data_IF_322499083026
#
_entry.id   IF_322499083026
#
_cell.length_a   1.000
_cell.length_b   1.000
_cell.length_c   1.000
_cell.angle_alpha   90.00
_cell.angle_beta   90.00
_cell.angle_gamma   90.00
#
_symmetry.space_group_name_H-M   'P 1'
#
loop_
_entity.id
_entity.type
_entity.pdbx_description
1 polymer ?
#
# COMPACT_ATOMS: atom_id res chain seq x y z
N UNK A 1 3.25 22.53 8.96
CA UNK A 1 2.07 21.30 9.00
C UNK A 1 1.65 21.64 10.37
N UNK A 2 0.36 22.09 10.85
CA UNK A 2 0.20 22.10 12.40
C UNK A 2 0.01 20.66 13.14
N UNK A 3 0.76 20.09 13.80
CA UNK A 3 1.59 19.07 14.52
C UNK A 3 0.32 18.73 15.36
N UNK A 4 -0.93 18.43 14.56
CA UNK A 4 -2.39 18.30 15.73
C UNK A 4 -3.25 17.82 14.85
N UNK A 5 -3.57 16.46 14.75
CA UNK A 5 -4.95 15.95 14.71
C UNK A 5 -6.41 17.09 15.10
N UNK A 6 -7.33 17.32 14.20
CA UNK A 6 -8.46 18.06 14.32
C UNK A 6 -9.49 17.06 15.34
N UNK A 7 -10.45 17.15 16.32
CA UNK A 7 -11.21 16.68 16.90
C UNK A 7 -12.33 16.03 16.11
N UNK A 8 -12.63 14.89 16.45
CA UNK A 8 -14.30 15.04 16.05
C UNK A 8 -15.56 15.27 16.61
N UNK A 9 -16.30 15.48 16.24
CA UNK A 9 -17.42 16.93 17.24
C UNK A 9 -18.54 15.90 16.32
N UNK A 10 -19.50 15.95 17.12
CA UNK A 10 -21.07 14.92 17.35
C UNK A 10 -21.79 16.19 17.71
N UNK A 11 -23.37 15.97 17.65
CA UNK A 11 -24.46 16.88 18.11
C UNK A 11 -25.47 15.78 19.67
N UNK A 12 -25.89 16.26 19.99
CA UNK A 12 -26.52 15.45 20.85
C UNK A 12 -27.59 14.00 19.93
N UNK A 13 -27.85 14.62 18.80
CA UNK A 13 -28.79 13.80 18.44
C UNK A 13 -27.59 12.45 17.62
N UNK A 14 -26.11 12.68 17.73
CA UNK A 14 -25.36 11.74 17.24
C UNK A 14 -25.00 12.21 15.65
N UNK A 15 -25.73 13.26 15.14
CA UNK A 15 -24.81 13.35 13.61
C UNK A 15 -23.57 14.01 13.92
N UNK A 16 -22.68 13.54 13.18
CA UNK A 16 -21.58 14.08 12.77
C UNK A 16 -21.21 15.71 12.34
N UNK A 17 -20.34 16.27 12.97
CA UNK A 17 -20.20 17.57 12.50
C UNK A 17 -18.75 17.90 12.21
N UNK A 18 -18.51 19.19 11.55
CA UNK A 18 -17.26 19.74 11.16
C UNK A 18 -15.93 19.50 12.72
N UNK A 19 -15.06 18.41 12.44
CA UNK A 19 -14.12 18.25 13.19
C UNK A 19 -13.41 19.86 13.47
N UNK A 20 -13.19 19.85 14.39
CA UNK A 20 -12.54 20.82 15.09
C UNK A 20 -10.96 21.01 15.55
N UNK A 21 -10.20 22.37 15.55
CA UNK A 21 -8.69 22.47 16.10
C UNK A 21 -8.70 21.94 17.63
N UNK A 22 -8.11 21.15 17.82
CA UNK A 22 -8.13 21.31 19.63
C UNK A 22 -8.17 21.95 20.74
N UNK A 23 -7.96 23.15 20.21
CA UNK A 23 -7.73 24.69 20.58
C UNK A 23 -9.57 24.62 21.39
N UNK A 24 -10.24 24.78 20.16
CA UNK A 24 -11.51 24.87 19.96
C UNK A 24 -12.13 23.88 20.87
N UNK A 25 -11.96 22.74 20.89
CA UNK A 25 -12.25 21.14 21.83
C UNK A 25 -12.14 21.33 22.88
N UNK A 26 -10.51 21.98 23.71
CA UNK A 26 -10.18 22.69 24.85
C UNK A 26 -11.61 23.28 25.33
N UNK A 27 -11.82 24.51 24.70
CA UNK A 27 -12.69 25.21 25.10
C UNK A 27 -14.24 24.63 25.42
N UNK A 28 -14.66 24.32 24.26
CA UNK A 28 -15.59 23.36 24.55
C UNK A 28 -15.89 22.46 25.56
N UNK A 29 -15.00 21.68 26.17
CA UNK A 29 -14.77 21.18 27.49
C UNK A 29 -14.67 22.22 28.46
N UNK A 30 -14.06 23.00 28.34
CA UNK A 30 -13.69 23.70 29.99
C UNK A 30 -15.07 24.71 30.00
N UNK A 31 -16.18 24.92 29.35
CA UNK A 31 -17.10 25.48 29.23
C UNK A 31 -17.91 24.83 29.38
N UNK A 32 -17.85 23.33 29.61
CA UNK A 32 -19.39 22.45 29.60
C UNK A 32 -19.93 22.56 28.89
N UNK A 33 -19.85 23.08 27.41
CA UNK A 33 -20.71 22.80 26.39
C UNK A 33 -20.60 21.43 25.99
N UNK A 34 -19.67 20.65 25.70
CA UNK A 34 -19.70 19.56 25.15
C UNK A 34 -18.82 18.37 26.58
N UNK A 35 -19.05 17.32 25.93
CA UNK A 35 -18.39 16.00 26.76
C UNK A 35 -17.75 15.40 25.80
N UNK A 36 -16.43 14.31 26.62
CA UNK A 36 -15.74 13.23 25.59
C UNK A 36 -16.96 12.39 25.47
N UNK A 37 -17.27 11.67 24.19
CA UNK A 37 -17.77 10.83 23.82
C UNK A 37 -16.96 9.91 23.57
N UNK A 38 -15.82 9.51 23.22
CA UNK A 38 -14.91 8.60 23.27
C UNK A 38 -13.35 8.64 22.76
N UNK A 39 -12.61 8.26 23.23
CA UNK A 39 -11.02 8.43 23.23
C UNK A 39 -10.21 8.52 21.49
N UNK A 40 -10.74 7.03 21.08
CA UNK A 40 -10.10 7.04 20.22
C UNK A 40 -10.98 6.39 18.71
N UNK A 41 -11.38 7.35 17.99
CA UNK A 41 -11.05 8.93 17.58
C UNK A 41 -11.37 9.92 18.91
N UNK A 42 -10.75 10.54 18.82
CA UNK A 42 -11.42 10.96 20.01
C UNK A 42 -12.04 12.15 19.45
N UNK A 43 -13.67 11.84 20.52
CA UNK A 43 -14.94 12.64 19.72
C UNK A 43 -15.33 13.72 20.87
N UNK A 44 -15.21 14.21 20.63
CA UNK A 44 -16.72 14.90 22.10
C UNK A 44 -17.86 15.30 20.98
N UNK A 45 -19.11 15.33 22.38
CA UNK A 45 -20.46 14.87 22.10
C UNK A 45 -20.72 16.70 22.47
N UNK A 46 -21.73 17.04 21.84
CA UNK A 46 -22.28 18.21 22.06
C UNK A 46 -23.17 18.77 23.17
N UNK A 47 -23.86 19.18 23.70
CA UNK A 47 -25.15 18.95 24.92
C UNK A 47 -26.41 19.63 24.25
N UNK A 48 -26.19 20.19 22.90
CA UNK A 48 -27.20 20.64 21.80
C UNK A 48 -27.20 20.14 20.57
N UNK A 49 -28.46 20.09 20.16
CA UNK A 49 -28.76 19.82 18.45
C UNK A 49 -28.05 20.98 18.21
N UNK A 50 -27.18 20.82 16.51
CA UNK A 50 -27.26 22.15 16.12
C UNK A 50 -27.85 21.28 14.70
N UNK A 51 -28.60 22.64 14.19
CA UNK A 51 -29.08 22.50 12.45
C UNK A 51 -28.21 22.80 11.67
N UNK A 52 -28.30 22.22 10.13
CA UNK A 52 -28.21 21.87 8.94
C UNK A 52 -26.93 23.45 8.81
N UNK A 53 -26.13 23.32 9.39
CA UNK A 53 -25.09 23.98 9.13
C UNK A 53 -24.15 23.58 8.03
N UNK A 54 -24.08 24.62 7.07
CA UNK A 54 -23.39 24.30 5.55
C UNK A 54 -22.00 23.69 6.09
N UNK A 55 -21.62 22.61 5.51
CA UNK A 55 -19.90 21.99 5.83
C UNK A 55 -19.40 21.55 4.67
N UNK A 56 -18.05 22.02 5.36
CA UNK A 56 -17.01 21.94 4.42
C UNK A 56 -16.71 20.17 4.33
N UNK A 57 -16.53 19.55 2.41
CA UNK A 57 -16.46 18.48 2.17
C UNK A 57 -15.49 18.18 2.43
N UNK A 58 -15.53 16.51 3.20
CA UNK A 58 -14.05 16.15 3.61
C UNK A 58 -14.18 14.51 2.58
N UNK A 59 -12.98 14.71 2.12
CA UNK A 59 -12.10 13.52 1.41
C UNK A 59 -10.98 12.57 2.25
N UNK A 60 -11.35 11.43 2.20
CA UNK A 60 -10.81 10.51 3.17
C UNK A 60 -9.66 9.74 1.92
N UNK A 61 -8.43 9.88 1.90
CA UNK A 61 -7.80 9.25 1.31
C UNK A 61 -7.48 8.17 1.98
N UNK A 62 -6.56 7.10 1.58
CA UNK A 62 -6.02 6.02 2.03
C UNK A 62 -4.83 5.17 0.64
N UNK A 63 -3.71 4.52 1.75
CA UNK A 63 -2.29 4.41 1.18
C UNK A 63 -2.40 2.84 1.71
N UNK A 64 -2.97 1.61 0.73
CA UNK A 64 -2.72 0.76 1.50
C UNK A 64 -1.34 0.30 1.29
N UNK A 65 -0.70 -0.23 2.48
CA UNK A 65 0.87 -0.76 2.30
C UNK A 65 0.36 -2.64 2.92
N UNK A 66 1.71 -3.18 2.74
CA UNK A 66 1.57 -4.50 3.40
C UNK A 66 1.91 -4.52 4.81
N UNK A 67 2.47 -3.70 5.37
CA UNK A 67 2.83 -3.79 6.71
C UNK A 67 1.58 -2.26 7.56
N UNK A 68 1.57 -1.32 6.72
CA UNK A 68 1.20 0.09 7.47
C UNK A 68 -0.04 -0.13 6.52
N UNK A 69 -0.97 1.12 6.82
CA UNK A 69 -2.07 1.78 6.27
C UNK A 69 -2.11 2.62 6.32
N UNK A 70 -1.52 3.72 5.63
CA UNK A 70 -2.13 5.21 5.86
C UNK A 70 -3.14 5.65 5.22
N UNK A 71 -3.72 6.22 6.26
CA UNK A 71 -5.09 7.16 6.05
C UNK A 71 -5.15 8.44 6.81
N UNK A 72 -5.85 9.53 5.61
CA UNK A 72 -5.76 10.80 5.79
C UNK A 72 -6.84 11.49 5.65
N UNK A 73 -7.33 12.58 6.43
CA UNK A 73 -8.49 12.83 6.36
C UNK A 73 -8.31 14.75 5.91
N UNK A 74 -8.77 15.46 4.48
CA UNK A 74 -8.69 16.15 4.20
C UNK A 74 -9.84 17.30 4.15
N UNK A 75 -9.62 18.17 4.97
CA UNK A 75 -10.69 19.73 4.47
C UNK A 75 -10.43 20.05 2.92
N UNK A 76 -10.89 20.18 1.92
CA UNK A 76 -10.21 20.65 0.94
C UNK A 76 -8.54 19.78 0.18
N UNK A 77 -7.63 20.78 0.30
CA UNK A 77 -6.18 20.65 0.17
C UNK A 77 -5.73 20.83 1.58
N UNK A 78 -6.54 20.91 2.78
CA UNK A 78 -5.83 20.58 4.14
C UNK A 78 -5.72 19.09 4.88
N UNK A 79 -4.70 18.83 5.31
CA UNK A 79 -4.71 17.69 6.09
C UNK A 79 -4.85 18.18 7.61
N UNK A 80 -6.74 17.29 8.06
CA UNK A 80 -6.70 18.04 9.62
C UNK A 80 -6.76 16.64 10.30
N UNK A 81 -6.44 15.50 9.64
CA UNK A 81 -6.17 14.62 10.69
C UNK A 81 -5.64 12.82 9.66
N UNK A 82 -4.64 12.53 10.57
CA UNK A 82 -3.86 11.20 10.29
C UNK A 82 -4.17 10.38 10.96
N UNK A 83 -3.85 8.78 10.80
CA UNK A 83 -3.62 7.66 11.04
C UNK A 83 -2.91 6.64 10.10
N UNK A 84 -1.64 6.19 10.69
CA UNK A 84 -1.13 5.17 10.81
C UNK A 84 -1.91 3.68 11.72
N UNK A 85 -1.92 2.61 10.38
CA UNK A 85 -2.94 1.40 11.00
C UNK A 85 -1.22 0.58 10.79
N UNK A 86 -1.24 -0.05 11.28
CA UNK A 86 -0.16 -1.13 11.88
C UNK A 86 -1.03 -2.95 11.55
N UNK A 87 -0.81 -3.46 10.52
CA UNK A 87 -1.37 -4.37 10.03
C UNK A 87 -0.68 -5.84 11.19
N UNK A 88 -1.62 -6.57 11.54
CA UNK A 88 -1.17 -8.16 12.09
C UNK A 88 -1.13 -9.20 11.08
N UNK A 89 -0.80 -8.80 9.82
CA UNK A 89 -0.76 -10.36 8.91
C UNK A 89 0.19 -10.90 8.33
N UNK A 90 1.65 -10.24 9.18
CA UNK A 90 2.72 -11.38 9.43
C UNK A 90 2.83 -12.27 10.58
N UNK A 91 2.07 -11.90 11.84
CA UNK A 91 1.71 -12.82 13.12
C UNK A 91 0.66 -13.49 12.65
N UNK A 92 -0.39 -13.32 12.09
CA UNK A 92 -1.29 -14.16 11.68
C UNK A 92 -0.84 -15.33 10.61
N UNK A 93 -0.09 -14.93 9.48
CA UNK A 93 0.38 -15.87 8.75
C UNK A 93 1.38 -16.97 9.31
N UNK A 94 1.81 -16.48 10.50
CA UNK A 94 3.31 -17.31 11.55
C UNK A 94 2.39 -18.10 11.88
N UNK A 95 1.64 -17.93 12.89
CA UNK A 95 0.48 -18.44 13.91
C UNK A 95 -0.21 -19.61 12.97
N UNK A 96 -0.74 -19.08 11.36
CA UNK A 96 -1.21 -20.52 10.93
C UNK A 96 -0.58 -21.29 10.15
N UNK A 97 1.11 -20.97 9.88
CA UNK A 97 2.09 -21.93 9.44
C UNK A 97 2.32 -22.66 10.69
N UNK A 98 2.66 -22.51 12.10
CA UNK A 98 3.12 -23.10 12.74
C UNK A 98 1.65 -24.10 13.57
N UNK A 99 0.59 -23.65 12.75
CA UNK A 99 -0.65 -24.75 13.75
C UNK A 99 -0.61 -25.84 12.24
N UNK A 100 -0.13 -25.39 11.03
CA UNK A 100 -0.18 -26.20 9.87
C UNK A 100 0.88 -27.46 9.93
N UNK A 101 2.04 -26.71 10.42
CA UNK A 101 3.48 -27.62 10.80
C UNK A 101 2.86 -28.54 11.85
N UNK A 102 2.38 -28.12 12.79
CA UNK A 102 2.04 -29.00 13.95
C UNK A 102 0.78 -30.20 13.34
N UNK A 103 -0.25 -29.58 12.53
CA UNK A 103 -1.01 -30.75 11.88
C UNK A 103 -0.06 -32.01 10.85
N UNK A 104 1.01 -31.44 10.48
CA UNK A 104 1.83 -32.05 9.22
C UNK A 104 2.33 -33.02 10.49
N UNK A 105 3.38 -32.68 11.18
CA UNK A 105 4.25 -33.61 12.40
C UNK A 105 3.11 -34.06 12.78
N UNK A 106 2.26 -34.55 13.03
CA UNK A 106 0.93 -35.59 13.60
C UNK A 106 0.65 -36.38 12.94
N UNK A 107 0.66 -36.80 11.38
CA UNK A 107 0.48 -36.73 10.54
C UNK A 107 1.91 -38.18 9.94
N UNK A 108 2.41 -37.57 10.03
CA UNK A 108 4.09 -37.57 9.33
C UNK A 108 5.20 -38.64 10.40
N UNK A 109 5.56 -37.51 11.47
CA UNK A 109 6.80 -37.79 12.54
C UNK A 109 6.02 -38.54 14.11
N UNK A 110 4.69 -38.30 13.95
CA UNK A 110 4.21 -38.11 15.66
C UNK A 110 2.76 -39.06 15.23
N UNK A 111 3.34 -40.27 14.70
CA UNK A 111 1.82 -40.75 13.99
C UNK A 111 0.58 -41.82 15.00
N UNK A 112 -0.20 -40.92 15.99
CA UNK A 112 -1.43 -40.85 16.34
C UNK A 112 -2.24 -41.26 15.68
N UNK A 113 -2.85 -42.23 14.84
CA UNK A 113 -4.22 -42.33 14.72
C UNK A 113 -4.81 -41.00 13.84
N UNK A 114 -4.18 -40.43 12.89
CA UNK A 114 -4.96 -39.21 11.80
C UNK A 114 -4.68 -39.25 10.55
N UNK A 115 -5.84 -39.94 9.63
CA UNK A 115 -5.87 -40.64 8.48
C UNK A 115 -4.93 -38.80 7.55
N UNK A 116 -4.45 -39.06 6.37
CA UNK A 116 -4.17 -37.32 5.84
C UNK A 116 -5.54 -37.04 5.40
N UNK A 117 -5.49 -35.52 5.34
CA UNK A 117 -6.89 -34.67 4.88
C UNK A 117 -6.86 -34.68 3.53
N UNK A 118 -8.09 -34.46 2.94
CA UNK A 118 -7.95 -34.43 1.56
C UNK A 118 -7.17 -33.53 0.78
N UNK A 119 -6.37 -34.02 -0.17
CA UNK A 119 -5.56 -32.68 -1.30
C UNK A 119 -6.06 -32.30 -1.79
N UNK A 120 -7.48 -32.61 -2.06
CA UNK A 120 -8.04 -31.73 -3.73
C UNK A 120 -9.40 -31.03 -2.79
N UNK A 121 -9.38 -30.63 -1.12
CA UNK A 121 -10.38 -29.58 -0.86
C UNK A 121 -9.72 -27.95 -1.72
N UNK A 122 -10.78 -27.67 -2.77
CA UNK A 122 -10.98 -26.62 -3.76
C UNK A 122 -11.25 -25.70 -2.80
N UNK A 123 -11.02 -24.00 -2.91
CA UNK A 123 -11.27 -23.01 -1.60
C UNK A 123 -12.17 -22.40 -2.55
N UNK A 124 -13.04 -21.85 -1.95
CA UNK A 124 -14.14 -20.87 -2.66
C UNK A 124 -13.66 -19.87 -3.71
N UNK A 125 -14.15 -19.46 -5.03
CA UNK A 125 -13.66 -18.56 -5.80
C UNK A 125 -14.05 -16.73 -4.85
N UNK A 126 -12.77 -16.22 -5.36
CA UNK A 126 -12.43 -14.98 -4.20
C UNK A 126 -11.92 -15.39 -3.10
N UNK A 127 -11.68 -16.56 -2.75
CA UNK A 127 -10.87 -16.64 -1.12
C UNK A 127 -9.63 -16.06 -1.02
N UNK A 128 -9.80 -15.07 0.03
CA UNK A 128 -8.48 -14.33 0.50
C UNK A 128 -7.91 -15.25 1.67
N UNK A 129 -6.69 -15.14 1.94
CA UNK A 129 -5.76 -15.98 3.00
C UNK A 129 -6.07 -14.84 4.48
N UNK A 130 -6.67 -15.17 5.65
CA UNK A 130 -6.80 -14.54 6.66
C UNK A 130 -5.77 -13.38 6.69
N UNK A 131 -4.64 -12.96 6.70
CA UNK A 131 -3.76 -12.42 6.48
C UNK A 131 -3.94 -10.98 5.99
N UNK A 132 -4.54 -11.59 4.62
CA UNK A 132 -5.04 -10.34 3.44
C UNK A 132 -6.43 -10.05 4.21
N UNK A 133 -7.32 -10.51 4.03
CA UNK A 133 -8.57 -10.24 4.70
C UNK A 133 -9.03 -9.22 6.15
N UNK A 134 -7.60 -9.62 6.96
CA UNK A 134 -7.59 -8.76 8.23
C UNK A 134 -7.36 -7.05 7.60
N UNK A 135 -6.30 -7.08 6.64
CA UNK A 135 -5.90 -5.93 6.16
C UNK A 135 -7.00 -4.92 5.53
N UNK A 136 -7.93 -5.73 4.48
CA UNK A 136 -9.11 -4.59 4.39
C UNK A 136 -10.17 -4.89 5.47
N UNK A 137 -10.43 -5.68 6.72
CA UNK A 137 -11.65 -5.39 7.74
C UNK A 137 -10.92 -4.27 8.14
N UNK A 138 -9.86 -4.47 8.77
CA UNK A 138 -9.04 -3.26 9.70
C UNK A 138 -8.91 -1.58 8.70
N UNK A 139 -8.96 -1.71 7.89
CA UNK A 139 -9.43 0.03 7.48
C UNK A 139 -10.79 -0.04 6.96
N UNK A 140 -11.55 -1.08 6.55
CA UNK A 140 -12.65 -0.68 6.67
C UNK A 140 -13.55 -0.06 7.81
N UNK A 141 -13.06 -0.73 9.26
CA UNK A 141 -13.44 -0.68 10.34
C UNK A 141 -13.01 1.12 10.98
N UNK A 142 -11.78 1.34 10.43
CA UNK A 142 -11.44 3.05 10.47
C UNK A 142 -12.28 3.87 9.51
N UNK A 143 -12.49 3.48 8.40
CA UNK A 143 -13.36 3.92 7.32
C UNK A 143 -14.68 4.55 8.02
N UNK A 144 -15.47 3.40 8.00
CA UNK A 144 -16.75 3.33 8.85
C UNK A 144 -16.69 4.12 10.13
N UNK A 145 -16.05 4.18 10.72
CA UNK A 145 -15.39 4.48 12.14
C UNK A 145 -15.40 6.02 11.87
N UNK A 146 -14.60 7.14 10.81
CA UNK A 146 -14.70 7.99 9.88
C UNK A 146 -15.82 8.95 9.89
N UNK A 147 -16.44 7.82 8.69
CA UNK A 147 -17.78 8.27 8.27
C UNK A 147 -18.57 8.57 9.60
N UNK A 148 -18.62 7.49 10.65
CA UNK A 148 -19.60 8.13 11.59
C UNK A 148 -19.57 8.93 12.14
N UNK A 149 -18.08 9.92 12.28
CA UNK A 149 -17.93 10.75 13.17
C UNK A 149 -17.52 11.86 12.41
N UNK A 150 -17.45 12.09 10.96
CA UNK A 150 -17.15 13.29 9.93
C UNK A 150 -17.60 13.42 9.01
N UNK A 151 -18.31 14.56 8.23
CA UNK A 151 -18.92 14.46 6.99
C UNK A 151 -18.26 14.06 5.62
N UNK A 152 -18.37 13.39 5.46
CA UNK A 152 -16.94 12.50 4.71
C UNK A 152 -17.84 12.13 3.42
N UNK A 153 -17.32 12.80 2.22
CA UNK A 153 -18.15 12.45 0.90
C UNK A 153 -17.65 11.70 0.09
N UNK A 154 -16.09 11.63 -0.01
CA UNK A 154 -15.45 11.05 -1.53
C UNK A 154 -14.66 10.40 -0.64
N UNK A 155 -13.99 8.91 -1.27
CA UNK A 155 -12.87 8.36 -0.78
C UNK A 155 -11.89 8.42 -2.07
N UNK A 156 -10.21 8.45 -1.72
CA UNK A 156 -9.55 8.53 -2.39
C UNK A 156 -8.46 7.33 -2.20
N UNK A 157 -8.47 6.01 -2.92
CA UNK A 157 -7.46 4.82 -2.52
C UNK A 157 -6.08 4.91 -3.87
N UNK A 158 -5.01 4.91 -3.34
CA UNK A 158 -3.94 4.01 -3.76
C UNK A 158 -4.18 2.80 -4.47
N UNK A 159 -5.17 2.77 -5.74
CA UNK A 159 -5.40 1.20 -6.29
C UNK A 159 -4.40 0.29 -6.21
N UNK A 160 -2.63 0.35 -6.79
CA UNK A 160 -1.70 -0.16 -7.13
C UNK A 160 -0.29 0.78 -6.95
N UNK A 161 0.86 0.04 -5.78
CA UNK A 161 1.76 0.79 -5.45
C UNK A 161 2.79 -0.07 -7.07
N UNK A 162 2.44 -1.03 -7.65
CA UNK A 162 2.76 -1.03 -8.65
C UNK A 162 2.45 -2.06 -9.89
N UNK A 163 1.47 -1.67 -10.68
CA UNK A 163 0.67 -3.03 -11.92
C UNK A 163 1.48 -3.75 -12.04
N UNK A 164 1.99 -5.05 -11.50
CA UNK A 164 2.47 -5.79 -12.06
C UNK A 164 2.12 -6.62 -13.37
N UNK A 165 0.67 -6.35 -13.94
CA UNK A 165 0.15 -7.09 -14.68
C UNK A 165 0.43 -6.56 -16.12
N UNK A 166 0.31 -4.98 -16.09
CA UNK A 166 0.51 -3.98 -16.93
C UNK A 166 2.55 -3.91 -17.11
N UNK A 167 3.46 -4.21 -15.79
CA UNK A 167 4.60 -4.00 -16.29
C UNK A 167 5.07 -5.54 -16.69
N UNK A 168 4.23 -6.86 -16.84
CA UNK A 168 4.55 -7.75 -17.06
C UNK A 168 4.36 -8.28 -18.76
N UNK A 169 3.22 -7.32 -19.15
CA UNK A 169 2.69 -6.68 -20.40
C UNK A 169 2.95 -6.16 -20.99
N UNK A 170 3.89 -5.20 -21.61
CA UNK A 170 3.74 -4.40 -22.55
C UNK A 170 3.00 -3.70 -23.29
N UNK A 171 1.88 -5.17 -24.09
CA UNK A 171 0.94 -5.11 -25.01
C UNK A 171 -0.01 -4.17 -24.65
N UNK A 172 -0.33 -4.75 -23.64
CA UNK A 172 -2.22 -4.37 -23.27
C UNK A 172 -2.11 -3.14 -23.38
N UNK A 173 -2.95 -2.55 -24.53
CA UNK A 173 -3.17 -2.00 -25.47
C UNK A 173 -3.89 -0.71 -23.96
N UNK A 174 -3.71 -0.04 -23.09
CA UNK A 174 -3.72 0.31 -22.39
C UNK A 174 -3.71 1.83 -22.78
N UNK A 175 -4.42 2.71 -23.72
CA UNK A 175 -3.94 3.64 -24.48
C UNK A 175 -3.49 5.36 -23.84
N UNK A 176 -3.47 4.98 -22.72
CA UNK A 176 -2.69 6.69 -21.84
C UNK A 176 -1.90 6.30 -21.02
N UNK A 177 -1.04 4.66 -20.62
CA UNK A 177 -0.04 5.00 -19.70
C UNK A 177 1.09 4.32 -20.05
N UNK A 178 1.45 4.05 -21.55
CA UNK A 178 2.33 3.17 -22.75
C UNK A 178 3.78 4.63 -22.53
N UNK A 179 3.11 5.45 -22.82
CA UNK A 179 4.03 6.98 -23.04
C UNK A 179 4.34 7.82 -22.16
N UNK A 180 3.82 8.18 -20.81
CA UNK A 180 3.84 8.84 -20.02
C UNK A 180 5.22 8.47 -19.04
N UNK A 181 6.18 9.91 -18.81
CA UNK A 181 6.96 9.81 -17.70
C UNK A 181 6.49 9.31 -16.36
N UNK A 182 5.60 9.02 -15.92
CA UNK A 182 5.28 8.31 -15.23
C UNK A 182 5.71 6.53 -15.08
N UNK A 183 5.25 6.58 -16.07
CA UNK A 183 4.96 4.70 -16.42
C UNK A 183 6.86 4.11 -16.35
N UNK A 184 7.28 5.24 -16.93
CA UNK A 184 8.83 4.74 -16.87
C UNK A 184 9.57 4.52 -15.11
N UNK A 185 8.92 5.55 -14.51
CA UNK A 185 8.95 6.17 -13.22
C UNK A 185 8.96 4.77 -12.55
N UNK A 186 8.11 4.24 -12.49
CA UNK A 186 6.87 3.22 -12.11
C UNK A 186 8.01 2.22 -11.87
N UNK A 187 8.24 2.00 -13.07
CA UNK A 187 8.99 0.28 -13.58
C UNK A 187 10.02 0.74 -12.97
N UNK A 188 11.08 1.57 -12.90
CA UNK A 188 12.28 2.05 -12.32
C UNK A 188 11.93 1.65 -11.14
N UNK A 189 11.04 2.28 -10.26
CA UNK A 189 11.19 2.04 -8.69
C UNK A 189 10.70 0.61 -8.39
N UNK A 190 10.15 0.02 -8.84
CA UNK A 190 9.59 -1.57 -8.67
C UNK A 190 11.31 -2.36 -8.42
N UNK A 191 11.77 -2.18 -9.95
CA UNK A 191 12.93 -2.64 -10.13
C UNK A 191 13.86 -2.22 -8.71
N UNK A 192 14.27 -1.00 -8.80
CA UNK A 192 15.20 -0.62 -7.34
C UNK A 192 14.50 -0.84 -6.59
N UNK A 193 12.97 -1.29 -5.94
CA UNK A 193 12.56 -1.73 -4.43
C UNK A 193 13.23 -3.38 -4.13
N UNK A 194 12.98 -4.09 -5.46
CA UNK A 194 13.07 -5.31 -6.26
C UNK A 194 14.47 -6.01 -5.69
N UNK A 195 15.31 -5.11 -6.18
CA UNK A 195 16.69 -5.19 -6.00
C UNK A 195 17.60 -4.38 -4.47
N UNK A 196 16.64 -4.05 -4.05
CA UNK A 196 16.90 -3.20 -2.43
C UNK A 196 17.55 -2.28 -2.70
N UNK A 197 17.96 -1.29 -3.90
CA UNK A 197 18.29 -0.06 -3.95
C UNK A 197 20.16 -0.31 -3.91
N UNK A 198 20.36 -1.47 -4.61
CA UNK A 198 22.05 -2.26 -4.68
C UNK A 198 22.49 -2.19 -6.28
N UNK A 199 23.15 -1.84 -6.65
CA UNK A 199 23.48 -2.95 -7.95
C UNK A 199 23.51 -4.20 -7.74
N UNK A 200 22.71 -5.22 -8.71
CA UNK A 200 22.34 -6.03 -8.97
C UNK A 200 23.72 -7.35 -9.16
N UNK A 201 24.42 -6.57 -10.15
CA UNK A 201 25.47 -6.92 -10.72
C UNK A 201 26.74 -7.05 -9.67
N UNK A 202 27.91 -7.45 -10.24
CA UNK A 202 29.04 -7.30 -9.80
C UNK A 202 29.56 -6.55 -8.01
N UNK A 203 29.29 -5.90 -7.84
CA UNK A 203 29.77 -4.16 -7.09
C UNK A 203 28.81 -3.91 -6.31
N UNK A 204 27.62 -4.65 -5.92
CA UNK A 204 26.76 -4.60 -4.71
C UNK A 204 26.74 -3.36 -4.46
N UNK A 205 27.07 -1.73 -4.82
CA UNK A 205 27.36 -0.59 -4.18
C UNK A 205 25.85 -0.05 -4.13
N UNK A 206 25.76 0.58 -2.60
CA UNK A 206 24.52 1.00 -2.54
C UNK A 206 24.84 2.91 -2.53
N UNK A 207 23.78 3.57 -2.72
CA UNK A 207 24.49 5.07 -3.04
C UNK A 207 24.66 5.81 -4.18
N UNK A 208 24.45 5.24 -5.28
CA UNK A 208 25.06 5.11 -6.34
C UNK A 208 24.04 5.45 -7.48
N UNK A 209 23.96 6.21 -9.17
CA UNK A 209 22.89 5.77 -9.71
C UNK A 209 22.67 4.56 -10.37
N UNK A 210 21.47 4.00 -10.16
CA UNK A 210 21.43 2.96 -10.86
C UNK A 210 20.43 2.48 -12.02
N UNK A 211 21.06 2.26 -12.85
CA UNK A 211 20.31 1.90 -14.92
C UNK A 211 19.44 0.67 -14.32
N UNK A 212 18.73 0.93 -15.27
CA UNK A 212 17.64 -0.61 -15.56
C UNK A 212 18.57 -1.50 -16.73
N UNK A 213 19.11 -2.59 -16.23
CA UNK A 213 19.86 -3.84 -17.04
C UNK A 213 18.91 -4.71 -17.63
N UNK A 214 19.21 -5.24 -18.72
CA UNK A 214 18.46 -6.04 -19.17
C UNK A 214 19.53 -7.69 -18.64
N UNK A 215 18.79 -8.67 -18.16
CA UNK A 215 19.43 -9.75 -17.82
C UNK A 215 19.81 -10.61 -19.24
N UNK A 216 18.86 -10.84 -20.18
CA UNK A 216 19.53 -11.31 -21.33
C UNK A 216 19.42 -9.80 -22.56
N UNK A 217 20.24 -9.83 -22.86
CA UNK A 217 20.30 -8.19 -23.78
C UNK A 217 18.79 -8.10 -24.80
N UNK A 218 18.16 -6.79 -25.06
CA UNK A 218 17.58 -6.85 -26.19
C UNK A 218 18.16 -7.11 -27.48
N UNK A 219 19.38 -6.37 -27.58
CA UNK A 219 19.93 -6.80 -29.15
C UNK A 219 20.24 -8.79 -29.68
N UNK A 220 20.43 -8.95 -28.52
CA UNK A 220 19.92 -10.25 -28.77
C UNK A 220 18.34 -10.87 -28.53
N UNK A 221 17.46 -10.43 -28.58
CA UNK A 221 16.26 -10.84 -28.04
C UNK A 221 15.59 -10.81 -27.05
N UNK A 222 16.23 -10.41 -26.06
CA UNK A 222 15.81 -9.52 -24.59
C UNK A 222 14.57 -8.98 -24.53
N UNK A 223 13.40 -9.63 -23.67
CA UNK A 223 12.35 -8.90 -23.76
C UNK A 223 12.48 -7.94 -22.63
N UNK A 224 11.85 -6.63 -22.59
CA UNK A 224 11.54 -5.68 -21.22
C UNK A 224 10.68 -6.40 -20.12
N UNK A 225 10.22 -7.31 -20.23
CA UNK A 225 10.01 -8.23 -19.12
C UNK A 225 10.40 -7.54 -17.75
N UNK A 226 9.78 -7.66 -16.74
CA UNK A 226 10.30 -7.62 -15.63
C UNK A 226 11.33 -8.86 -15.13
N UNK A 227 11.00 -10.31 -15.35
CA UNK A 227 11.66 -11.17 -15.10
C UNK A 227 13.19 -11.21 -16.06
N UNK A 228 13.12 -10.68 -16.85
CA UNK A 228 14.45 -10.25 -17.61
C UNK A 228 15.16 -8.31 -17.00
N UNK A 229 14.46 -8.17 -16.35
CA UNK A 229 15.06 -6.79 -15.73
C UNK A 229 15.73 -6.67 -14.37
N UNK A 230 17.29 -6.13 -14.20
CA UNK A 230 17.88 -5.99 -13.11
C UNK A 230 18.92 -4.39 -12.71
N UNK A 231 18.83 -3.79 -11.84
CA UNK A 231 19.39 -3.16 -11.70
C UNK A 231 20.86 -2.81 -11.37
N UNK A 232 21.59 -1.81 -12.33
CA UNK A 232 22.86 -1.91 -12.34
C UNK A 232 23.63 -0.57 -11.90
N UNK A 233 24.73 -0.78 -11.42
CA UNK A 233 25.71 1.10 -11.92
C UNK A 233 25.93 1.15 -13.12
N UNK A 234 25.89 2.53 -13.49
CA UNK A 234 26.64 2.52 -15.15
C UNK A 234 27.67 1.92 -15.34
N UNK A 235 29.14 2.20 -14.43
CA UNK A 235 30.01 0.83 -14.50
C UNK A 235 30.25 -0.25 -14.99
N UNK A 236 28.95 -1.25 -14.04
CA UNK A 236 29.10 -2.26 -14.55
C UNK A 236 27.71 -2.68 -15.32
N UNK A 237 26.93 -1.79 -15.90
CA UNK A 237 26.21 -1.76 -17.04
C UNK A 237 26.75 -1.85 -18.23
N UNK A 238 27.51 -0.77 -18.39
CA UNK A 238 28.63 -0.65 -19.36
C UNK A 238 29.60 -1.71 -19.72
N UNK A 239 30.16 -2.56 -18.83
CA UNK A 239 30.90 -3.49 -18.85
C UNK A 239 30.19 -4.79 -19.07
N UNK A 240 28.94 -4.66 -18.66
CA UNK A 240 27.98 -6.07 -19.53
C UNK A 240 27.87 -5.68 -20.91
N UNK A 241 27.52 -4.59 -21.15
CA UNK A 241 27.16 -4.46 -22.50
C UNK A 241 26.13 -5.17 -22.99
N UNK A 242 26.18 -5.42 -24.23
CA UNK A 242 25.28 -6.35 -24.94
C UNK A 242 25.80 -8.23 -24.77
N UNK A 243 26.31 -8.24 -23.33
CA UNK A 243 26.92 -9.86 -22.93
C UNK A 243 25.72 -10.28 -22.34
N UNK A 244 25.48 -11.84 -22.17
CA UNK A 244 24.79 -12.40 -21.39
C UNK A 244 25.23 -12.39 -19.92
N UNK A 245 23.79 -12.11 -19.28
CA UNK A 245 24.53 -12.53 -18.10
C UNK A 245 24.90 -13.82 -17.63
N UNK A 246 24.64 -14.76 -18.21
CA UNK A 246 25.59 -16.07 -17.67
C UNK A 246 26.88 -15.45 -18.10
N UNK A 247 27.29 -15.17 -19.37
CA UNK A 247 28.61 -15.02 -19.51
C UNK A 247 29.49 -14.21 -19.04
N UNK A 248 28.88 -12.97 -18.32
CA UNK A 248 29.53 -12.16 -17.49
C UNK A 248 29.65 -12.40 -16.18
N UNK A 249 28.86 -13.47 -15.80
CA UNK A 249 28.99 -13.91 -14.84
C UNK A 249 29.21 -15.53 -14.64
N UNK A 250 30.23 -15.96 -15.59
CA UNK A 250 30.76 -17.10 -15.65
C UNK A 250 31.57 -17.21 -14.15
N UNK A 251 32.39 -16.55 -13.93
CA UNK A 251 33.42 -17.04 -12.44
C UNK A 251 32.31 -16.55 -11.40
N UNK A 252 31.04 -16.83 -11.49
CA UNK A 252 30.29 -16.35 -10.20
C UNK A 252 28.84 -16.74 -9.78
N UNK A 253 29.03 -18.48 -9.52
CA UNK A 253 27.96 -19.05 -10.21
C UNK A 253 26.84 -19.15 -8.87
N UNK A 254 27.08 -18.72 -8.03
CA UNK A 254 26.38 -18.36 -6.71
C UNK A 254 25.22 -16.62 -7.06
N UNK A 255 26.14 -16.26 -7.43
CA UNK A 255 25.15 -14.73 -8.01
C UNK A 255 24.70 -14.67 -9.16
N UNK A 256 25.34 -15.80 -10.20
CA UNK A 256 23.89 -15.37 -11.07
C UNK A 256 22.80 -16.20 -10.74
N UNK A 257 22.79 -17.47 -10.23
CA UNK A 257 21.67 -18.09 -9.51
C UNK A 257 21.05 -17.17 -8.31
N UNK A 258 21.59 -15.99 -7.81
CA UNK A 258 20.96 -15.50 -7.25
C UNK A 258 20.21 -14.21 -7.56
N UNK A 259 20.67 -13.92 -8.79
CA UNK A 259 19.98 -12.79 -9.73
C UNK A 259 18.98 -13.51 -10.72
N UNK A 260 18.97 -14.76 -11.11
CA UNK A 260 18.36 -15.60 -11.55
C UNK A 260 17.18 -15.39 -10.86
N UNK A 261 17.20 -16.21 -10.01
CA UNK A 261 16.06 -16.48 -8.80
C UNK A 261 15.27 -15.74 -8.69
N UNK A 262 15.82 -14.15 -8.00
CA UNK A 262 15.29 -13.05 -7.78
C UNK A 262 14.54 -12.19 -8.57
N UNK A 263 14.83 -12.06 -9.95
CA UNK A 263 14.44 -11.87 -11.05
C UNK A 263 13.08 -12.43 -11.31
N UNK A 264 12.84 -13.89 -11.18
CA UNK A 264 11.59 -14.54 -10.92
C UNK A 264 10.56 -14.34 -9.98
N UNK A 265 10.94 -14.01 -8.57
CA UNK A 265 10.22 -13.77 -7.96
C UNK A 265 9.37 -12.37 -7.53
N UNK A 266 8.61 -12.04 -7.50
CA UNK A 266 7.57 -11.00 -7.04
C UNK A 266 7.88 -10.40 -5.73
N UNK A 267 8.01 -9.00 -5.76
CA UNK A 267 7.65 -8.20 -4.57
C UNK A 267 6.81 -8.92 -3.47
N UNK A 268 6.82 -9.59 -2.74
CA UNK A 268 6.07 -10.05 -1.69
C UNK A 268 5.12 -9.00 -1.24
N UNK A 269 5.38 -7.78 -0.74
CA UNK A 269 5.00 -6.57 -0.35
C UNK A 269 3.80 -6.25 -0.83
N UNK A 270 4.04 -5.89 -2.27
CA UNK A 270 3.63 -5.44 -3.72
C UNK A 270 2.35 -6.83 -3.86
N UNK A 271 2.53 -8.26 -4.31
CA UNK A 271 1.79 -9.24 -4.34
C UNK A 271 0.70 -9.04 -3.29
N UNK A 272 1.25 -8.80 -1.57
CA UNK A 272 0.01 -8.65 -1.11
C UNK A 272 -0.82 -7.40 -0.95
N UNK A 273 -0.49 -6.40 -1.25
CA UNK A 273 -1.58 -5.00 -1.57
C UNK A 273 -2.23 -5.62 -3.04
N UNK A 274 -1.57 -5.89 -3.56
CA UNK A 274 -1.97 -6.58 -4.98
C UNK A 274 -3.42 -7.38 -5.11
N UNK A 275 -3.14 -8.28 -4.39
CA UNK A 275 -4.43 -9.53 -4.14
C UNK A 275 -5.46 -8.77 -3.15
N UNK A 276 -5.11 -7.63 -2.22
CA UNK A 276 -6.22 -7.22 -1.98
C UNK A 276 -7.00 -5.81 -2.17
N UNK A 277 -6.36 -5.20 -3.47
CA UNK A 277 -6.53 -4.15 -3.66
C UNK A 277 -8.37 -3.83 -4.33
N UNK A 278 -8.43 -5.10 -5.18
CA UNK A 278 -10.16 -5.23 -6.12
C UNK A 278 -10.79 -5.38 -5.02
N UNK A 279 -10.66 -6.09 -3.60
CA UNK A 279 -11.30 -6.73 -2.64
C UNK A 279 -11.84 -5.36 -1.87
N UNK A 280 -10.67 -4.14 -1.26
CA UNK A 280 -11.07 -3.29 -0.74
C UNK A 280 -11.76 -1.89 -1.25
N UNK A 281 -11.42 -2.27 -2.68
CA UNK A 281 -12.21 -0.61 -3.59
C UNK A 281 -13.44 -1.12 -3.61
N UNK A 282 -13.95 -2.49 -3.94
CA UNK A 282 -15.38 -2.93 -3.75
C UNK A 282 -16.12 -2.65 -2.34
N UNK A 283 -15.43 -3.12 -1.09
CA UNK A 283 -15.85 -3.28 0.07
C UNK A 283 -16.06 -1.61 0.55
N UNK A 284 -15.04 -0.31 0.00
CA UNK A 284 -14.84 1.02 -0.21
C UNK A 284 -16.30 1.24 -0.71
N UNK A 285 -16.74 0.71 -1.83
CA UNK A 285 -18.08 1.47 -2.74
C UNK A 285 -19.22 0.89 -1.91
N UNK A 286 -19.39 -0.39 -1.10
CA UNK A 286 -20.46 -0.23 -0.35
C UNK A 286 -20.94 0.73 0.78
N UNK A 287 -19.87 1.97 0.75
CA UNK A 287 -20.29 2.96 1.93
C UNK A 287 -21.19 4.01 0.92
N UNK A 288 -21.70 3.77 -0.06
CA UNK A 288 -22.28 4.39 -0.93
C UNK A 288 -21.75 6.18 -1.07
N UNK A 289 -20.41 6.17 -0.84
CA UNK A 289 -19.61 7.58 -1.08
C UNK A 289 -18.49 7.60 -2.56
N UNK A 290 -18.51 8.63 -3.18
CA UNK A 290 -17.75 8.78 -4.50
C UNK A 290 -15.95 7.26 -3.99
N UNK A 291 -15.85 6.76 -4.73
CA UNK A 291 -14.76 5.92 -4.59
C UNK A 291 -13.55 6.25 -5.98
N UNK A 292 -12.69 7.32 -5.55
CA UNK A 292 -11.87 7.65 -6.28
C UNK A 292 -10.25 6.84 -6.79
N UNK A 293 -9.57 6.61 -7.70
CA UNK A 293 -8.37 5.57 -7.35
C UNK A 293 -7.29 6.48 -8.18
N UNK A 294 -6.30 5.97 -7.48
CA UNK A 294 -5.17 6.27 -8.00
C UNK A 294 -3.48 5.57 -8.34
N UNK A 295 -2.81 5.90 -8.69
CA UNK A 295 -1.28 4.42 -8.76
C UNK A 295 -0.69 5.16 -7.50
N UNK A 296 0.41 4.40 -7.21
CA UNK A 296 1.24 4.55 -6.28
C UNK A 296 2.80 5.31 -6.94
N UNK A 297 2.61 5.74 -8.43
CA UNK A 297 3.70 6.97 -9.17
C UNK A 297 3.22 8.03 -8.88
N UNK A 298 2.05 8.11 -9.53
CA UNK A 298 1.02 9.44 -8.46
C UNK A 298 1.39 10.12 -7.48
N UNK A 299 1.33 9.34 -6.36
CA UNK A 299 1.02 9.64 -5.10
C UNK A 299 2.70 9.71 -4.78
N UNK A 300 3.76 9.08 -5.11
CA UNK A 300 5.38 9.26 -5.05
C UNK A 300 5.38 10.46 -5.72
N UNK A 301 4.51 10.85 -6.96
CA UNK A 301 5.26 12.17 -7.86
C UNK A 301 4.66 13.27 -6.90
N UNK A 302 3.37 13.78 -6.59
CA UNK A 302 2.87 14.43 -5.23
C UNK A 302 3.38 14.79 -4.27
N UNK A 303 4.42 13.72 -3.47
CA UNK A 303 5.18 13.60 -2.61
C UNK A 303 6.27 14.84 -2.79
N UNK A 304 6.65 14.45 -3.92
CA UNK A 304 8.86 14.93 -4.12
C UNK A 304 7.93 16.53 -4.52
N UNK A 305 6.78 16.80 -5.44
CA UNK A 305 6.79 18.05 -6.01
C UNK A 305 6.57 18.63 -4.80
N UNK A 306 5.80 18.31 -3.74
CA UNK A 306 6.03 18.90 -2.20
C UNK A 306 6.47 19.12 -1.27
N UNK A 307 8.04 18.54 -1.72
CA UNK A 307 8.98 18.14 -0.86
C UNK A 307 8.74 17.81 0.66
N UNK A 308 7.70 16.77 0.88
CA UNK A 308 7.20 15.86 1.56
C UNK A 308 8.12 14.72 2.19
N UNK A 309 8.45 14.43 3.18
CA UNK A 309 9.48 13.35 4.11
C UNK A 309 8.78 12.11 3.88
N UNK A 310 8.97 10.79 3.30
CA UNK A 310 8.21 9.35 3.03
C UNK A 310 8.34 8.89 4.66
N UNK A 311 6.53 8.81 4.61
CA UNK A 311 5.93 8.28 5.96
C UNK A 311 4.00 7.55 5.01
N UNK A 312 3.74 6.62 5.29
CA UNK A 312 2.43 6.36 4.75
C UNK A 312 1.49 7.06 5.09
N UNK A 313 1.59 7.56 6.41
CA UNK A 313 0.40 8.74 6.61
C UNK A 313 0.06 9.99 5.67
N UNK A 314 1.67 10.41 5.42
CA UNK A 314 1.94 11.89 4.13
C UNK A 314 1.44 11.11 2.93
N UNK A 315 2.08 9.99 2.85
CA UNK A 315 1.50 8.81 1.55
C UNK A 315 0.32 9.02 0.99
N UNK A 316 -0.99 8.59 1.43
CA UNK A 316 -2.06 8.84 1.77
C UNK A 316 -2.52 10.19 1.88
N UNK A 317 -1.90 11.05 2.46
CA UNK A 317 -2.42 12.78 1.94
C UNK A 317 -2.35 12.94 0.71
N UNK A 318 -0.85 12.40 0.06
CA UNK A 318 -0.40 12.40 -1.16
C UNK A 318 -1.63 11.55 -2.62
N UNK A 319 -1.97 10.66 -2.18
CA UNK A 319 -2.93 10.10 -3.02
C UNK A 319 -4.13 10.65 -4.17
N UNK A 320 -4.33 10.59 -4.93
CA UNK A 320 -4.96 11.04 -5.89
C UNK A 320 -4.58 12.37 -6.12
N UNK A 321 -5.52 13.17 -6.85
CA UNK A 321 -4.99 14.75 -7.18
C UNK A 321 -4.77 15.28 -5.93
N UNK A 322 -3.97 16.38 -5.82
CA UNK A 322 -3.37 17.31 -5.12
C UNK A 322 -2.94 18.47 -6.28
N UNK A 323 -3.82 19.52 -5.51
CA UNK A 323 -3.23 20.94 -6.63
C UNK A 323 -1.85 21.24 -5.84
#
# INVERSE_FOLDING_TARGET
>A
MSNTNYVFVIDTNKKPLQPCKPSIARRLLNSGKAAVWRRFPFTLILKKAVEKVAKTTLTLKIDPGSRFTGIALLEENKVIWMLLIQHRGSLISEKLQKRSQHRRARRTKNLRYRKPGNPNKKKPTGWLAPSLVHRVETTMTWVKRLIKFSPVESISMELVRFDTQLIQNPEITGLQYQQGELAGYELREYLLEKWGRQCASTSGKTNTPLEVEHIHPKSKGGSDRVSNLTVACTKCNQIKSNQDVKDFLSGKPELLKRILTQARLPLKDAAAVNSTRWKLFNTLKTTGLTVITSSGGQTKFNRRKQKLPKAHCIDAACVGEVN
#
